data_IF_555328091186
#
_entry.id   IF_555328091186
#
_cell.length_a   1.000
_cell.length_b   1.000
_cell.length_c   1.000
_cell.angle_alpha   90.00
_cell.angle_beta   90.00
_cell.angle_gamma   90.00
#
_symmetry.space_group_name_H-M   'P 1'
#
loop_
_entity.id
_entity.type
_entity.pdbx_description
1 polymer ?
#
# COMPACT_ATOMS: atom_id res chain seq x y z
N UNK A 1 7.70 -18.22 6.81
CA UNK A 1 7.60 -18.27 5.23
C UNK A 1 7.92 -17.39 4.75
N UNK A 2 9.43 -16.78 4.00
CA UNK A 2 10.18 -15.70 2.59
C UNK A 2 9.57 -16.97 1.68
N UNK A 3 8.62 -16.34 0.81
CA UNK A 3 8.72 -16.96 -0.56
C UNK A 3 9.56 -15.73 -1.91
N UNK A 4 10.03 -16.17 -2.70
CA UNK A 4 10.59 -15.17 -3.40
C UNK A 4 10.06 -15.56 -4.85
N UNK A 5 9.60 -14.73 -5.76
CA UNK A 5 9.06 -14.66 -7.10
C UNK A 5 9.64 -13.76 -8.42
N UNK A 6 9.81 -14.60 -9.45
CA UNK A 6 11.06 -13.73 -10.51
C UNK A 6 10.11 -12.97 -11.93
N UNK A 7 9.20 -13.81 -12.05
CA UNK A 7 8.20 -13.46 -12.75
C UNK A 7 6.59 -14.02 -12.42
N UNK A 8 5.89 -13.62 -13.33
CA UNK A 8 4.27 -13.69 -13.00
C UNK A 8 4.03 -14.92 -13.16
N UNK A 9 4.81 -15.72 -14.24
CA UNK A 9 4.05 -17.05 -14.10
C UNK A 9 3.90 -18.21 -12.53
N UNK A 10 5.18 -17.86 -12.01
CA UNK A 10 5.41 -18.28 -10.46
C UNK A 10 4.11 -17.96 -9.53
N UNK A 11 3.77 -16.79 -9.63
CA UNK A 11 2.53 -16.41 -9.09
C UNK A 11 1.00 -17.28 -9.26
N UNK A 12 1.12 -17.41 -10.78
CA UNK A 12 -0.41 -18.38 -11.13
C UNK A 12 -1.35 -18.74 -10.41
N UNK A 13 -0.41 -20.07 -9.57
CA UNK A 13 -1.04 -20.88 -8.88
C UNK A 13 -1.51 -20.34 -7.63
N UNK A 14 -1.50 -18.87 -7.18
CA UNK A 14 -1.99 -18.27 -5.87
C UNK A 14 -3.14 -17.69 -6.64
N UNK A 15 -3.31 -17.40 -7.63
CA UNK A 15 -4.87 -16.58 -8.47
C UNK A 15 -6.05 -17.46 -7.94
N UNK A 16 -6.60 -16.77 -7.49
CA UNK A 16 -8.17 -17.23 -7.70
C UNK A 16 -9.25 -16.44 -8.41
N UNK A 17 -9.70 -17.17 -9.11
CA UNK A 17 -10.27 -16.75 -10.32
C UNK A 17 -11.78 -16.04 -10.24
N UNK A 18 -12.28 -16.73 -8.84
CA UNK A 18 -13.69 -16.75 -8.63
C UNK A 18 -13.76 -15.08 -7.61
N UNK A 19 -12.63 -14.62 -7.21
CA UNK A 19 -12.63 -13.24 -6.58
C UNK A 19 -11.69 -12.05 -7.02
N UNK A 20 -11.13 -12.61 -8.37
CA UNK A 20 -9.79 -11.91 -8.70
C UNK A 20 -9.00 -11.37 -8.06
N UNK A 21 -8.14 -12.39 -7.61
CA UNK A 21 -7.25 -12.22 -6.39
C UNK A 21 -6.04 -12.78 -6.22
N UNK A 22 -5.11 -12.80 -6.27
CA UNK A 22 -3.70 -13.04 -5.70
C UNK A 22 -4.00 -13.27 -4.41
N UNK A 23 -3.66 -14.70 -3.98
CA UNK A 23 -4.08 -15.03 -2.37
C UNK A 23 -2.78 -15.62 -2.06
N UNK A 24 -1.90 -14.85 -1.56
CA UNK A 24 -0.35 -15.53 -0.69
C UNK A 24 -0.92 -16.39 0.31
N UNK A 25 -1.11 -17.65 -0.01
CA UNK A 25 -1.17 -18.20 1.37
C UNK A 25 -0.77 -20.35 1.14
N UNK A 26 -0.34 -20.64 1.67
CA UNK A 26 -0.12 -22.55 1.72
C UNK A 26 -0.67 -23.04 3.06
N UNK A 27 -1.84 -23.96 2.73
CA UNK A 27 -2.31 -24.55 3.46
C UNK A 27 -3.36 -23.81 4.94
N UNK A 28 -3.93 -22.69 4.27
CA UNK A 28 -4.51 -22.05 4.84
C UNK A 28 -3.94 -20.96 5.27
N UNK A 29 -2.79 -20.80 5.65
CA UNK A 29 -1.64 -19.69 5.96
C UNK A 29 -1.40 -18.71 5.44
N UNK A 30 -1.31 -17.60 6.02
CA UNK A 30 -0.82 -16.27 5.15
C UNK A 30 0.85 -16.63 5.05
N UNK A 31 1.32 -16.28 3.64
CA UNK A 31 2.80 -16.25 3.84
C UNK A 31 3.34 -14.91 4.23
N UNK A 32 3.88 -15.61 5.41
CA UNK A 32 4.56 -14.33 6.40
C UNK A 32 5.39 -13.08 5.36
N UNK A 33 6.22 -13.31 4.39
CA UNK A 33 6.67 -12.73 3.31
C UNK A 33 7.14 -12.80 2.09
N UNK A 34 6.83 -12.22 1.11
CA UNK A 34 6.49 -12.27 -0.09
C UNK A 34 7.25 -11.25 -1.39
N UNK A 35 8.14 -11.64 -2.21
CA UNK A 35 9.15 -10.99 -2.37
C UNK A 35 9.27 -11.12 -3.81
N UNK A 36 8.98 -10.01 -4.70
CA UNK A 36 8.68 -9.60 -6.17
C UNK A 36 10.14 -9.31 -6.56
N UNK A 37 11.09 -9.75 -7.74
CA UNK A 37 12.30 -9.63 -8.19
C UNK A 37 11.99 -8.85 -9.39
N UNK A 38 10.92 -8.22 -9.34
CA UNK A 38 10.10 -7.53 -10.87
C UNK A 38 8.68 -6.57 -10.76
N UNK A 39 8.74 -5.49 -11.37
CA UNK A 39 7.21 -4.72 -11.30
C UNK A 39 6.23 -6.04 -11.36
N UNK A 40 5.09 -6.02 -10.10
CA UNK A 40 4.09 -6.55 -10.39
C UNK A 40 2.86 -5.98 -10.43
N UNK A 41 2.70 -5.99 -11.86
CA UNK A 41 1.90 -5.10 -12.70
C UNK A 41 0.31 -6.57 -13.04
N UNK A 42 -0.50 -6.50 -12.22
CA UNK A 42 -2.10 -7.18 -12.18
C UNK A 42 -3.34 -6.50 -12.15
N UNK A 43 -4.12 -7.20 -13.36
CA UNK A 43 -5.89 -6.57 -13.13
C UNK A 43 -6.88 -7.39 -12.35
N UNK A 44 -5.90 -7.31 -10.90
CA UNK A 44 -7.03 -8.06 -10.05
C UNK A 44 -6.29 -7.59 -8.72
N UNK A 45 -6.69 -7.86 -7.80
CA UNK A 45 -6.33 -7.58 -6.07
C UNK A 45 -5.44 -8.76 -5.57
N UNK A 46 -4.62 -8.20 -4.92
CA UNK A 46 -3.80 -8.29 -3.74
C UNK A 46 -3.68 -8.77 -2.58
N UNK A 47 -3.42 -9.90 -1.88
CA UNK A 47 -3.91 -10.15 -0.85
C UNK A 47 -2.95 -11.20 0.10
N UNK A 48 -1.73 -10.92 1.05
CA UNK A 48 -0.69 -11.38 1.45
C UNK A 48 -0.15 -10.62 3.09
N UNK A 49 0.68 -11.41 3.04
CA UNK A 49 1.50 -10.80 4.98
C UNK A 49 1.84 -9.92 4.01
N UNK A 50 3.57 -9.64 4.26
CA UNK A 50 4.49 -8.28 3.94
C UNK A 50 4.79 -8.94 2.84
N UNK A 51 5.19 -7.84 1.84
CA UNK A 51 4.67 -7.40 0.76
C UNK A 51 6.36 -6.81 0.39
N UNK A 52 7.21 -7.66 -0.67
CA UNK A 52 8.15 -6.46 -1.08
C UNK A 52 8.18 -6.81 -2.48
N UNK A 53 8.38 -5.38 -3.76
CA UNK A 53 8.54 -5.70 -4.90
C UNK A 53 9.22 -4.35 -4.99
N UNK A 54 9.45 -3.92 -6.62
CA UNK A 54 10.05 -2.59 -6.92
C UNK A 54 8.61 -2.10 -7.43
N UNK A 55 7.51 -2.23 -8.09
CA UNK A 55 6.70 -1.33 -8.55
C UNK A 55 5.34 -2.32 -7.75
N UNK A 56 4.32 -1.70 -7.30
CA UNK A 56 3.32 -2.81 -7.45
C UNK A 56 2.14 -1.87 -8.19
N UNK A 57 0.86 -2.39 -9.11
CA UNK A 57 0.12 -1.67 -9.97
C UNK A 57 -1.08 -3.21 -9.87
N UNK A 58 -2.29 -2.98 -9.43
CA UNK A 58 -3.14 -4.04 -9.04
C UNK A 58 -4.40 -2.97 -8.71
N UNK A 59 -5.65 -3.59 -8.66
CA UNK A 59 -6.70 -3.19 -8.37
C UNK A 59 -6.59 -2.97 -6.66
N UNK A 60 -7.01 -3.72 -6.16
CA UNK A 60 -6.79 -3.26 -4.45
C UNK A 60 -5.58 -3.99 -3.75
N UNK A 61 -5.42 -4.02 -2.92
CA UNK A 61 -3.83 -4.33 -2.04
C UNK A 61 -4.14 -4.42 -0.41
N UNK A 62 -4.42 -6.04 -0.48
CA UNK A 62 -4.70 -6.28 1.41
C UNK A 62 -3.05 -6.84 1.47
N UNK A 63 -2.58 -5.74 2.92
CA UNK A 63 -0.99 -6.38 3.04
C UNK A 63 -1.31 -6.64 4.22
N UNK A 64 -0.23 -6.87 5.65
CA UNK A 64 0.52 -6.44 6.56
C UNK A 64 1.09 -5.36 6.41
N UNK A 65 2.27 -5.46 5.72
CA UNK A 65 3.27 -4.22 5.68
C UNK A 65 3.41 -4.55 3.79
N UNK A 66 3.87 -3.08 3.32
CA UNK A 66 3.96 -3.21 1.80
C UNK A 66 5.65 -2.35 2.00
N UNK A 67 6.44 -2.43 1.15
CA UNK A 67 7.80 -2.24 0.92
C UNK A 67 8.31 -2.27 -0.32
N UNK A 68 8.30 -1.05 -1.15
CA UNK A 68 8.55 -0.89 -2.62
C UNK A 68 9.36 0.43 -2.75
N UNK A 69 9.42 0.82 -5.08
CA UNK A 69 9.45 1.94 -5.05
C UNK A 69 7.96 2.96 -4.90
N UNK A 70 7.49 1.94 -6.03
CA UNK A 70 6.01 2.68 -6.42
C UNK A 70 4.67 1.97 -5.89
N UNK A 71 3.83 2.39 -5.77
CA UNK A 71 2.58 1.60 -5.44
C UNK A 71 1.62 2.45 -6.55
N UNK A 72 0.63 2.07 -7.27
CA UNK A 72 -0.18 2.30 -7.67
C UNK A 72 -1.89 1.49 -7.77
N UNK A 73 -2.98 1.92 -6.92
CA UNK A 73 -4.18 0.73 -6.99
C UNK A 73 -5.21 1.53 -6.74
N UNK A 74 -6.48 1.10 -6.49
CA UNK A 74 -7.50 1.73 -6.50
C UNK A 74 -7.89 1.78 -4.63
N UNK A 75 -7.71 1.02 -3.82
CA UNK A 75 -7.79 0.96 -2.43
C UNK A 75 -6.44 0.62 -2.17
N UNK A 76 -5.72 0.76 -0.86
CA UNK A 76 -5.01 0.29 -0.37
C UNK A 76 -5.21 0.16 1.36
N UNK A 77 -5.41 -1.25 1.51
CA UNK A 77 -5.37 -1.62 3.41
C UNK A 77 -4.14 -2.32 3.96
N UNK A 78 -3.61 -1.82 4.88
CA UNK A 78 -2.22 -2.28 5.23
C UNK A 78 -1.86 -1.89 6.29
N UNK A 79 -1.28 -2.22 7.44
CA UNK A 79 -0.79 -2.26 8.76
C UNK A 79 0.47 -0.85 8.81
N UNK A 80 1.21 -1.29 7.71
CA UNK A 80 2.59 -0.25 7.48
C UNK A 80 2.94 -0.27 5.90
N UNK A 81 3.16 1.28 5.58
CA UNK A 81 3.49 1.31 4.08
C UNK A 81 4.90 1.82 3.93
N UNK A 82 6.00 1.47 3.26
CA UNK A 82 7.26 1.73 3.43
C UNK A 82 7.57 2.29 1.62
N UNK A 83 7.50 3.08 1.53
CA UNK A 83 7.67 3.34 -0.34
C UNK A 83 8.46 4.61 -0.85
N UNK A 84 8.88 4.92 -1.89
CA UNK A 84 8.77 6.32 -2.64
C UNK A 84 7.90 7.36 -3.18
N UNK A 85 6.62 6.89 -3.89
CA UNK A 85 5.64 7.05 -4.25
C UNK A 85 4.10 6.04 -4.25
N UNK A 86 2.84 6.73 -3.58
CA UNK A 86 1.84 5.80 -3.53
C UNK A 86 1.00 6.96 -4.34
N UNK A 87 0.15 5.98 -4.95
CA UNK A 87 -0.88 6.57 -5.92
C UNK A 87 -1.70 5.90 -5.64
N UNK A 88 -3.52 6.34 -5.12
CA UNK A 88 -4.30 5.68 -4.88
C UNK A 88 -5.80 6.15 -4.80
N UNK A 89 -6.53 5.65 -4.92
CA UNK A 89 -7.99 6.23 -4.53
C UNK A 89 -8.42 6.23 -2.98
N UNK A 90 -8.09 5.30 -2.61
CA UNK A 90 -8.91 5.56 -1.08
C UNK A 90 -7.73 4.80 -0.27
N UNK A 91 -6.56 5.05 1.17
CA UNK A 91 -5.47 4.53 1.54
C UNK A 91 -6.28 4.10 3.11
N UNK A 92 -6.13 3.52 3.82
CA UNK A 92 -6.20 3.25 5.02
C UNK A 92 -4.86 1.71 5.95
N UNK A 93 -3.89 2.89 6.10
CA UNK A 93 -2.88 2.51 6.92
C UNK A 93 -3.02 2.38 8.40
N UNK A 94 -1.96 1.60 9.17
CA UNK A 94 -1.65 2.42 10.62
C UNK A 94 -0.57 3.40 10.58
N UNK A 95 0.41 2.83 9.65
CA UNK A 95 1.83 3.70 9.19
C UNK A 95 2.11 4.34 7.86
N UNK A 96 2.55 5.16 7.33
CA UNK A 96 2.95 5.29 6.21
C UNK A 96 4.38 6.36 6.06
N UNK A 97 5.34 5.98 5.36
CA UNK A 97 6.56 6.68 5.06
C UNK A 97 6.73 6.54 3.91
N UNK A 98 6.57 7.37 3.24
CA UNK A 98 6.37 7.64 2.04
C UNK A 98 7.33 9.12 1.17
N UNK A 99 7.80 9.38 0.22
CA UNK A 99 8.06 10.92 0.05
C UNK A 99 7.25 11.26 -0.53
N UNK A 100 6.37 10.84 -1.59
CA UNK A 100 4.83 11.33 -2.29
C UNK A 100 4.00 10.57 -1.73
N UNK A 101 3.10 11.25 -2.02
CA UNK A 101 1.17 10.84 -1.58
C UNK A 101 0.40 11.20 -2.43
N UNK A 102 -0.12 10.45 -3.23
CA UNK A 102 -1.41 10.78 -4.00
C UNK A 102 -2.60 10.31 -3.56
N UNK A 103 -3.57 10.63 -3.39
CA UNK A 103 -4.52 9.71 -2.95
C UNK A 103 -6.40 10.79 -3.24
N UNK A 104 -6.72 9.89 -3.18
CA UNK A 104 -8.36 10.94 -3.25
C UNK A 104 -8.83 11.17 -1.32
N UNK A 105 -8.70 9.54 -0.61
CA UNK A 105 -9.01 10.01 0.72
C UNK A 105 -7.46 9.11 1.63
N UNK A 106 -7.50 9.79 2.78
CA UNK A 106 -6.43 8.72 3.29
C UNK A 106 -6.69 8.48 4.88
N UNK A 107 -6.88 7.50 5.74
CA UNK A 107 -7.35 7.13 6.87
C UNK A 107 -6.16 6.16 7.21
N UNK A 108 -5.32 7.26 8.23
CA UNK A 108 -4.12 6.45 8.67
C UNK A 108 -4.41 6.84 10.54
N UNK A 109 -2.64 6.10 11.44
CA UNK A 109 -2.51 6.82 12.73
C UNK A 109 -1.25 7.90 12.51
N UNK A 110 -0.49 7.49 11.75
CA UNK A 110 0.96 8.55 11.29
C UNK A 110 0.93 8.35 9.82
N UNK A 111 1.27 9.64 9.31
CA UNK A 111 1.97 9.51 7.90
C UNK A 111 3.35 10.49 8.27
N UNK A 112 4.29 10.12 7.44
CA UNK A 112 5.72 10.28 7.35
C UNK A 112 6.09 11.04 5.93
N UNK A 113 5.98 12.11 5.15
CA UNK A 113 6.22 11.98 3.96
C UNK A 113 6.62 13.26 3.59
N UNK A 114 7.51 13.55 2.35
CA UNK A 114 7.78 15.02 1.38
C UNK A 114 6.58 15.31 1.47
N UNK A 115 5.77 14.34 0.59
CA UNK A 115 4.72 15.74 0.16
C UNK A 115 3.29 14.55 0.26
N UNK A 116 1.87 15.57 0.24
CA UNK A 116 0.93 14.79 0.20
C UNK A 116 0.26 15.66 -0.33
N UNK A 117 -0.45 14.98 -1.43
CA UNK A 117 -1.74 15.87 -2.02
C UNK A 117 -3.11 14.75 -2.26
N UNK A 118 -3.88 15.10 -0.93
CA UNK A 118 -5.07 14.43 -1.00
C UNK A 118 -6.29 15.19 -1.68
N UNK A 119 -6.93 14.58 -2.70
CA UNK A 119 -8.57 15.50 -3.11
C UNK A 119 -9.10 15.41 -1.71
N UNK A 120 -9.41 14.40 -1.43
CA UNK A 120 -10.64 14.49 -0.44
C UNK A 120 -10.13 15.05 0.87
N UNK A 121 -10.25 14.22 1.67
CA UNK A 121 -10.33 13.78 3.57
C UNK A 121 -8.71 13.29 3.94
N UNK A 122 -8.43 13.63 4.76
CA UNK A 122 -7.21 13.02 5.57
C UNK A 122 -7.53 13.00 6.83
N UNK A 123 -7.41 11.90 6.86
CA UNK A 123 -8.28 11.58 8.73
C UNK A 123 -6.81 10.88 9.40
N UNK A 124 -6.12 11.63 10.13
CA UNK A 124 -4.84 10.98 10.75
C UNK A 124 -5.00 10.80 12.25
N UNK A 125 -4.79 10.12 12.80
CA UNK A 125 -5.60 9.82 14.12
C UNK A 125 -4.09 10.41 15.27
N UNK A 126 -2.97 10.02 14.77
CA UNK A 126 -2.12 10.69 15.56
C UNK A 126 -0.90 11.87 14.71
N UNK A 127 -0.24 11.61 13.92
CA UNK A 127 0.83 12.39 13.72
C UNK A 127 0.69 12.29 11.99
N UNK A 128 0.62 13.34 11.58
CA UNK A 128 0.52 13.89 10.05
C UNK A 128 1.96 14.83 9.29
N UNK A 129 2.84 14.61 9.02
CA UNK A 129 3.88 15.19 8.71
C UNK A 129 4.05 15.24 7.64
N UNK A 130 4.54 16.74 6.80
CA UNK A 130 5.12 16.09 5.97
C UNK A 130 5.80 17.59 5.33
N UNK A 131 7.41 17.23 4.97
CA UNK A 131 8.73 18.62 4.73
C UNK A 131 8.44 19.32 3.89
N UNK A 132 7.35 19.01 2.88
CA UNK A 132 7.37 20.32 2.02
C UNK A 132 5.87 20.95 1.91
N UNK A 133 4.59 19.79 1.86
CA UNK A 133 3.40 20.18 2.08
C UNK A 133 2.24 19.06 2.12
N UNK A 134 1.38 19.63 2.55
CA UNK A 134 0.55 18.71 2.55
C UNK A 134 -1.07 19.86 1.80
N UNK A 135 -1.61 18.95 0.99
CA UNK A 135 -2.90 19.44 0.00
C UNK A 135 -3.89 18.35 0.35
N UNK A 136 -4.99 19.39 0.95
CA UNK A 136 -6.17 18.38 1.17
C UNK A 136 -7.55 18.92 0.97
N UNK A 137 -8.48 18.41 1.10
CA UNK A 137 -9.64 19.44 1.87
C UNK A 137 -9.83 19.68 2.67
N UNK A 138 -9.81 18.97 3.94
CA UNK A 138 -9.78 18.27 5.59
C UNK A 138 -8.39 18.02 5.84
N UNK A 139 -8.86 18.02 7.24
CA UNK A 139 -7.88 17.14 8.04
C UNK A 139 -8.44 16.82 9.23
N UNK A 140 -9.18 16.06 9.54
CA UNK A 140 -9.58 15.51 10.92
C UNK A 140 -8.21 14.62 11.69
N UNK A 141 -8.42 14.99 13.22
CA UNK A 141 -7.46 14.53 14.08
C UNK A 141 -5.90 14.67 13.49
N UNK A 142 -5.32 14.57 14.64
CA UNK A 142 -3.85 14.36 14.54
C UNK A 142 -2.84 16.43 15.10
N UNK A 143 -1.95 15.91 15.38
CA UNK A 143 -1.20 17.08 15.39
C UNK A 143 -0.27 17.22 14.22
N UNK A 144 -1.02 18.74 13.27
CA UNK A 144 0.08 18.82 12.63
C UNK A 144 1.14 19.91 13.09
N UNK A 145 2.60 19.51 13.07
CA UNK A 145 4.01 20.43 13.23
C UNK A 145 3.41 21.15 12.15
N UNK A 146 3.53 22.37 12.27
CA UNK A 146 3.93 23.80 11.81
C UNK A 146 5.23 23.98 11.42
#
# INVERSE_FOLDING_TARGET
>A
MIEIFNNLEEIQKYYDKETNTYIFKENDIFIDTIIFNFTLEVNANIRGGNIRAWDIKAFDIRATNISCLNIMAIDIDARNIDCINITAKDITALNIDALNITARNINVDNIFAKSIDARGEIDCYDTCVASEYIKCKSIIGGQTDD
#
